data_IF_419947701439
#
_entry.id   IF_419947701439
#
_cell.length_a   1.000
_cell.length_b   1.000
_cell.length_c   1.000
_cell.angle_alpha   90.00
_cell.angle_beta   90.00
_cell.angle_gamma   90.00
#
_symmetry.space_group_name_H-M   'P 1'
#
loop_
_entity.id
_entity.type
_entity.pdbx_description
1 polymer ?
#
# COMPACT_ATOMS: atom_id res chain seq x y z
N UNK A 1 3.71 -30.30 5.79
CA UNK A 1 4.22 -29.21 4.64
C UNK A 1 3.97 -28.09 5.44
N UNK A 2 4.15 -27.33 6.18
CA UNK A 2 3.59 -25.95 6.83
C UNK A 2 3.62 -25.12 5.34
N UNK A 3 2.46 -23.94 4.96
CA UNK A 3 2.16 -23.14 3.85
C UNK A 3 1.79 -21.72 4.38
N UNK A 4 1.88 -20.73 3.86
CA UNK A 4 1.11 -19.56 4.38
C UNK A 4 0.07 -19.51 4.18
N UNK A 5 -1.01 -19.80 4.63
CA UNK A 5 -2.35 -19.14 4.52
C UNK A 5 -2.70 -18.00 3.45
N UNK A 6 -3.66 -17.63 3.11
CA UNK A 6 -4.38 -16.40 2.59
C UNK A 6 -4.15 -15.06 3.87
N UNK A 7 -3.84 -14.19 3.19
CA UNK A 7 -3.84 -12.83 4.20
C UNK A 7 -5.70 -12.84 4.33
N UNK A 8 -6.11 -12.53 5.47
CA UNK A 8 -7.25 -12.32 6.48
C UNK A 8 -6.98 -11.36 7.15
N UNK A 9 -8.36 -10.30 7.72
CA UNK A 9 -8.45 -9.72 8.25
C UNK A 9 -8.14 -8.17 7.85
N UNK A 10 -8.07 -8.00 6.62
CA UNK A 10 -7.93 -6.53 5.99
C UNK A 10 -8.80 -5.84 6.14
N UNK A 11 -8.94 -4.77 7.28
CA UNK A 11 -9.66 -4.00 7.40
C UNK A 11 -9.01 -2.34 7.32
N UNK A 12 -9.53 -2.16 5.82
CA UNK A 12 -9.08 -0.36 6.30
C UNK A 12 -9.57 0.78 6.85
N UNK A 13 -9.02 1.03 7.56
CA UNK A 13 -9.36 2.17 8.44
C UNK A 13 -9.33 3.43 7.69
N UNK A 14 -10.15 4.52 8.24
CA UNK A 14 -9.66 6.02 7.93
C UNK A 14 -8.74 6.42 8.38
N UNK A 15 -7.67 6.84 7.82
CA UNK A 15 -6.81 8.00 7.83
C UNK A 15 -7.02 9.47 8.71
N UNK A 16 -6.90 9.86 9.56
CA UNK A 16 -6.79 10.83 10.32
C UNK A 16 -5.11 11.71 10.02
N UNK A 17 -5.23 12.63 9.43
CA UNK A 17 -3.67 13.79 9.07
C UNK A 17 -3.43 13.13 7.94
N UNK A 18 -2.51 13.91 7.60
CA UNK A 18 -1.39 13.56 6.13
C UNK A 18 -0.60 11.99 5.91
N UNK A 19 0.40 11.70 7.58
CA UNK A 19 0.97 10.97 7.65
C UNK A 19 0.66 9.52 7.98
N UNK A 20 1.00 8.32 7.90
CA UNK A 20 0.27 7.18 8.82
C UNK A 20 1.71 6.50 8.49
N UNK A 21 1.41 5.38 9.63
CA UNK A 21 2.26 4.26 9.90
C UNK A 21 1.87 2.70 9.68
N UNK A 22 2.69 1.81 9.40
CA UNK A 22 2.63 0.05 9.77
C UNK A 22 2.91 -0.42 11.22
N UNK A 23 1.32 -1.45 11.58
CA UNK A 23 1.46 -1.79 12.48
C UNK A 23 3.06 -2.62 12.82
N UNK A 24 3.71 -2.68 11.89
CA UNK A 24 4.81 -3.54 12.04
C UNK A 24 5.91 -2.90 11.74
N UNK A 25 6.74 -2.52 12.38
CA UNK A 25 8.64 -2.10 11.96
C UNK A 25 9.24 -2.56 10.73
N UNK A 26 9.86 -2.08 9.96
CA UNK A 26 10.36 -2.26 8.20
C UNK A 26 11.74 -2.41 8.55
N UNK A 27 12.13 -1.76 9.18
CA UNK A 27 13.48 -1.64 9.40
C UNK A 27 14.02 -0.91 10.54
N UNK A 28 14.69 -0.88 11.59
CA UNK A 28 15.19 -0.28 12.80
C UNK A 28 13.75 0.02 13.61
N UNK A 29 13.43 1.52 13.90
CA UNK A 29 11.90 2.14 14.30
C UNK A 29 11.43 2.47 13.60
N UNK A 30 11.85 2.21 11.96
CA UNK A 30 11.50 2.85 10.98
C UNK A 30 9.88 2.01 10.94
N UNK A 31 8.61 2.52 11.06
CA UNK A 31 7.37 1.84 10.35
C UNK A 31 6.14 2.63 9.71
N UNK A 32 7.69 4.31 8.69
CA UNK A 32 6.55 5.41 8.35
C UNK A 32 5.94 4.73 7.01
N UNK A 33 4.45 4.67 6.61
CA UNK A 33 3.84 4.08 5.59
C UNK A 33 4.28 4.53 4.29
N UNK A 34 5.76 4.77 4.03
CA UNK A 34 5.97 5.22 2.45
C UNK A 34 6.97 3.93 1.95
N UNK A 35 6.74 3.94 0.34
CA UNK A 35 7.09 3.29 -0.33
C UNK A 35 8.65 3.43 -0.14
N UNK A 36 9.24 4.43 0.05
CA UNK A 36 10.89 4.92 0.06
C UNK A 36 11.54 4.06 1.48
N UNK A 37 10.57 4.10 2.29
CA UNK A 37 11.06 2.80 3.88
C UNK A 37 11.10 1.75 3.17
N UNK A 38 10.01 1.10 2.19
CA UNK A 38 10.27 -0.57 2.34
C UNK A 38 10.95 -0.82 1.17
N UNK A 39 11.69 0.07 0.21
CA UNK A 39 12.98 0.25 -0.66
C UNK A 39 14.07 -0.16 0.45
N UNK A 40 13.87 1.04 1.59
CA UNK A 40 15.29 0.80 2.22
C UNK A 40 15.38 -0.20 2.90
N UNK A 41 14.41 -1.05 3.11
CA UNK A 41 14.45 -2.17 3.72
C UNK A 41 14.41 -3.52 3.10
N UNK A 42 14.69 -3.45 1.78
CA UNK A 42 14.57 -4.57 1.02
C UNK A 42 15.70 -5.38 1.09
N UNK A 43 17.07 -5.37 1.36
CA UNK A 43 17.73 -5.99 1.96
C UNK A 43 17.71 -6.94 3.07
N UNK A 44 16.89 -6.46 4.05
CA UNK A 44 16.52 -7.12 4.85
C UNK A 44 15.25 -8.65 4.46
N UNK A 45 14.99 -8.12 3.59
CA UNK A 45 13.68 -9.38 3.20
C UNK A 45 14.78 -9.81 1.55
N UNK A 46 15.58 -9.83 1.82
CA UNK A 46 16.45 -10.54 0.65
C UNK A 46 16.28 -10.16 -0.43
N UNK A 47 15.63 -9.34 -1.01
CA UNK A 47 15.13 -8.77 -2.44
C UNK A 47 16.00 -7.97 -3.21
N UNK A 48 16.37 -7.50 -4.15
CA UNK A 48 17.10 -6.72 -4.79
C UNK A 48 17.00 -5.70 -5.09
N UNK A 49 16.94 -3.89 -5.00
CA UNK A 49 16.35 -3.02 -5.27
C UNK A 49 15.65 -2.77 -6.58
N UNK A 50 15.84 -3.58 -7.31
CA UNK A 50 15.11 -3.75 -8.53
C UNK A 50 13.93 -4.90 -8.12
N UNK A 51 14.35 -6.01 -7.55
CA UNK A 51 12.82 -6.59 -7.15
C UNK A 51 11.97 -5.85 -6.37
N UNK A 52 12.16 -5.21 -5.04
CA UNK A 52 11.60 -4.53 -4.68
C UNK A 52 10.48 -3.46 -5.16
N UNK A 53 11.40 -2.56 -5.90
CA UNK A 53 11.24 -1.68 -7.19
C UNK A 53 10.00 -2.50 -8.14
N UNK A 54 10.33 -3.31 -9.02
CA UNK A 54 9.23 -3.73 -9.56
C UNK A 54 7.90 -4.14 -8.52
N UNK A 55 7.80 -4.83 -7.31
CA UNK A 55 6.65 -4.88 -6.39
C UNK A 55 5.90 -3.82 -6.26
N UNK A 56 6.81 -2.81 -6.20
CA UNK A 56 6.02 -1.47 -5.64
C UNK A 56 5.21 -0.87 -6.40
N UNK A 57 6.19 -0.87 -7.72
CA UNK A 57 5.50 -0.35 -9.18
C UNK A 57 4.62 -1.42 -9.42
N UNK A 58 4.15 -2.65 -9.55
CA UNK A 58 3.29 -3.71 -10.13
C UNK A 58 2.22 -3.18 -9.14
N UNK A 59 1.92 -3.16 -7.44
CA UNK A 59 0.86 -2.30 -6.69
C UNK A 59 0.51 -1.85 -6.81
N UNK A 60 0.70 -0.45 -7.13
CA UNK A 60 1.06 0.81 -7.93
C UNK A 60 0.21 0.60 -9.01
N UNK A 61 0.12 -0.18 -10.39
CA UNK A 61 -0.31 -0.18 -11.01
C UNK A 61 -1.42 -1.22 -10.63
N UNK A 62 -1.32 -1.89 -10.70
CA UNK A 62 -2.46 -2.81 -10.15
C UNK A 62 -3.51 -2.01 -9.60
N UNK A 63 -3.10 -1.05 -8.84
CA UNK A 63 -4.69 -0.08 -8.01
C UNK A 63 -5.29 0.75 -8.47
N UNK A 64 -4.21 1.17 -10.06
CA UNK A 64 -4.96 2.37 -10.70
C UNK A 64 -5.83 1.63 -12.02
N UNK A 65 -5.05 0.30 -12.18
CA UNK A 65 -5.72 -0.11 -13.87
C UNK A 65 -7.20 -0.92 -12.92
N UNK A 66 -7.55 -1.48 -12.04
CA UNK A 66 -8.57 -2.24 -11.34
C UNK A 66 -9.47 -0.94 -10.22
N UNK A 67 -9.21 0.37 -10.78
CA UNK A 67 -9.75 1.05 -9.62
C UNK A 67 -11.06 1.35 -9.39
N UNK A 68 -11.77 1.67 -10.30
CA UNK A 68 -13.16 1.69 -11.34
C UNK A 68 -13.24 0.50 -11.31
N UNK A 69 -13.06 -0.74 -11.87
CA UNK A 69 -14.04 -2.23 -12.19
C UNK A 69 -13.99 -2.63 -10.50
N UNK A 70 -13.12 -2.64 -9.43
CA UNK A 70 -13.45 -2.48 -7.85
C UNK A 70 -14.18 -1.90 -7.29
N UNK A 71 -14.40 -0.75 -7.77
CA UNK A 71 -14.96 0.54 -7.07
C UNK A 71 -16.64 0.22 -7.31
N UNK A 72 -17.01 0.06 -8.63
CA UNK A 72 -18.21 -0.91 -9.06
C UNK A 72 -18.69 -2.44 -8.99
N UNK A 73 -17.92 -3.00 -8.79
CA UNK A 73 -18.11 -4.55 -7.51
C UNK A 73 -17.94 -3.88 -6.21
N UNK A 74 -18.15 -3.35 -5.55
CA UNK A 74 -18.11 -2.97 -4.11
C UNK A 74 -18.83 -1.49 -4.30
N UNK A 75 -19.84 -1.36 -5.37
CA UNK A 75 -20.98 -0.48 -5.19
C UNK A 75 -20.77 0.82 -4.74
N UNK A 76 -19.64 1.23 -4.95
CA UNK A 76 -18.80 2.80 -4.06
C UNK A 76 -19.83 3.56 -5.03
N UNK A 77 -20.56 4.63 -4.62
CA UNK A 77 -21.41 5.76 -5.23
C UNK A 77 -19.72 6.50 -5.83
N UNK A 78 -19.96 7.25 -7.22
CA UNK A 78 -19.17 8.31 -7.96
C UNK A 78 -18.43 9.53 -7.13
N UNK A 79 -19.04 9.73 -5.67
CA UNK A 79 -18.50 10.86 -5.09
C UNK A 79 -17.67 10.30 -4.02
N UNK A 80 -17.94 8.87 -3.57
CA UNK A 80 -16.57 8.15 -2.16
C UNK A 80 -15.64 7.71 -3.80
N UNK A 81 -15.84 7.06 -4.74
CA UNK A 81 -14.41 7.07 -5.43
C UNK A 81 -13.99 7.80 -6.12
N UNK A 82 -13.89 9.13 -5.89
CA UNK A 82 -13.63 10.46 -5.95
C UNK A 82 -12.76 10.78 -4.87
N UNK A 83 -13.50 10.49 -3.69
CA UNK A 83 -13.38 10.82 -2.53
C UNK A 83 -11.89 10.06 -2.05
N UNK A 84 -12.43 8.86 -2.25
CA UNK A 84 -11.06 7.86 -1.65
C UNK A 84 -9.57 8.03 -2.36
N UNK A 85 -9.92 8.35 -3.79
CA UNK A 85 -8.60 8.62 -4.71
C UNK A 85 -7.71 9.72 -4.59
N UNK A 86 -6.65 9.34 -4.42
CA UNK A 86 -5.43 9.86 -3.89
C UNK A 86 -5.55 10.74 -2.10
N UNK A 87 -6.26 9.93 -1.70
CA UNK A 87 -6.70 10.88 -0.33
C UNK A 87 -6.14 9.48 0.78
N UNK A 88 -7.26 8.14 0.47
CA UNK A 88 -7.32 6.61 0.95
C UNK A 88 -6.00 6.17 0.46
N UNK A 89 -6.64 6.18 -1.03
CA UNK A 89 -5.32 4.81 -1.90
C UNK A 89 -4.69 5.54 -2.67
N UNK A 90 -3.45 5.33 -3.00
CA UNK A 90 -2.26 5.62 -3.82
C UNK A 90 -1.98 7.60 -2.60
N UNK A 91 -2.30 7.72 -1.73
CA UNK A 91 -2.01 8.87 -1.08
C UNK A 91 -0.38 9.31 -0.99
N UNK A 92 -0.23 10.59 -1.50
CA UNK A 92 0.79 11.49 -2.07
C UNK A 92 1.86 10.86 -0.94
N UNK A 93 1.64 11.14 0.28
CA UNK A 93 2.41 10.63 1.48
C UNK A 93 3.64 9.40 1.62
N UNK A 94 2.54 8.06 0.58
CA UNK A 94 3.07 6.83 0.90
C UNK A 94 4.26 6.90 -0.87
N UNK A 95 4.01 7.69 -1.55
CA UNK A 95 5.14 8.14 -2.80
C UNK A 95 5.70 9.08 -2.25
N UNK A 96 6.11 10.01 -1.16
CA UNK A 96 7.26 10.70 -0.86
C UNK A 96 8.23 9.89 -0.36
N UNK A 97 9.55 10.76 -0.49
CA UNK A 97 11.09 9.76 -0.55
C UNK A 97 11.38 10.09 1.08
#
# INVERSE_FOLDING_TARGET
>A
MLELTPAYDICPQNRSGSEASQAMLLSGDNRMSKIASCLAAAAHFQLSEDEAAQIANRQCAVIKDHWEEVCDEAQLSVVDRRFFWHRQFLNPYALDS
#
